data_IF_477439103166
#
_entry.id   IF_477439103166
#
_cell.length_a   1.000
_cell.length_b   1.000
_cell.length_c   1.000
_cell.angle_alpha   90.00
_cell.angle_beta   90.00
_cell.angle_gamma   90.00
#
_symmetry.space_group_name_H-M   'P 1'
#
loop_
_entity.id
_entity.type
_entity.pdbx_description
1 polymer ?
#
# COMPACT_ATOMS: atom_id res chain seq x y z
N UNK A 1 16.59 -2.93 -6.75
CA UNK A 1 18.39 -2.38 -5.87
C UNK A 1 17.76 -2.70 -4.31
N UNK A 2 18.47 -3.32 -3.48
CA UNK A 2 18.52 -3.72 -2.09
C UNK A 2 19.28 -2.80 -1.27
N UNK A 3 18.94 -1.62 -0.14
CA UNK A 3 19.91 -1.12 0.11
C UNK A 3 19.84 -1.16 1.95
N UNK A 4 20.84 -1.60 2.68
CA UNK A 4 20.86 -2.00 3.79
C UNK A 4 21.27 -0.11 4.15
N UNK A 5 20.91 0.13 5.22
CA UNK A 5 20.65 1.70 6.08
C UNK A 5 19.28 2.11 6.63
N UNK A 6 19.50 3.25 7.10
CA UNK A 6 18.21 4.00 7.61
C UNK A 6 17.86 4.70 6.81
N UNK A 7 16.39 4.85 6.71
CA UNK A 7 15.81 5.56 5.48
C UNK A 7 16.21 6.58 5.49
N UNK A 8 15.80 7.63 6.86
CA UNK A 8 16.55 8.97 6.80
C UNK A 8 17.48 9.33 6.33
N UNK A 9 18.40 8.40 5.48
CA UNK A 9 20.07 8.83 5.57
C UNK A 9 19.98 8.39 3.78
N UNK A 10 19.22 7.24 3.46
CA UNK A 10 19.25 6.27 2.37
C UNK A 10 18.14 7.46 1.21
N UNK A 11 17.13 7.95 1.84
CA UNK A 11 16.41 8.61 0.88
C UNK A 11 17.07 9.72 0.26
N UNK A 12 18.01 10.19 0.95
CA UNK A 12 18.94 11.93 0.24
C UNK A 12 19.88 11.37 -0.53
N UNK A 13 19.73 10.30 -0.60
CA UNK A 13 20.96 9.71 -2.27
C UNK A 13 20.37 9.73 -2.97
N UNK A 14 18.89 9.33 -3.23
CA UNK A 14 17.65 9.53 -4.19
C UNK A 14 17.41 11.27 -5.02
N UNK A 15 17.67 10.45 -6.48
CA UNK A 15 17.19 12.03 -6.91
C UNK A 15 15.86 12.53 -6.85
N UNK A 16 16.02 13.73 -6.82
CA UNK A 16 14.26 14.53 -7.58
C UNK A 16 13.27 13.75 -8.39
N UNK A 17 12.44 13.39 -8.22
CA UNK A 17 11.38 13.34 -8.92
C UNK A 17 11.80 12.00 -9.70
N UNK A 18 12.19 10.78 -8.96
CA UNK A 18 12.62 9.65 -9.35
C UNK A 18 11.97 8.04 -9.09
N UNK A 19 11.06 8.70 -8.38
CA UNK A 19 10.20 7.69 -7.35
C UNK A 19 8.21 7.59 -8.29
N UNK A 20 8.02 6.51 -8.71
CA UNK A 20 6.72 6.48 -9.75
C UNK A 20 5.85 6.25 -8.32
N UNK A 21 6.25 4.99 -7.33
CA UNK A 21 5.44 4.69 -6.26
C UNK A 21 6.06 4.39 -5.26
N UNK A 22 5.67 4.70 -4.17
CA UNK A 22 5.96 4.59 -2.73
C UNK A 22 4.58 4.10 -1.60
N UNK A 23 5.02 2.56 -1.14
CA UNK A 23 4.30 1.46 -0.73
C UNK A 23 5.02 1.35 0.43
N UNK A 24 4.84 1.73 1.89
CA UNK A 24 5.64 1.98 3.22
C UNK A 24 4.80 1.15 4.44
N UNK A 25 5.32 0.28 5.17
CA UNK A 25 4.33 0.36 6.45
C UNK A 25 6.08 0.49 7.46
N UNK A 26 5.82 1.63 8.35
CA UNK A 26 6.95 1.93 9.12
C UNK A 26 6.73 1.47 10.13
N UNK A 27 7.57 1.49 10.99
CA UNK A 27 7.79 1.15 12.73
C UNK A 27 6.42 1.54 13.08
N UNK A 28 5.19 0.83 13.80
CA UNK A 28 4.31 1.46 14.24
C UNK A 28 4.75 1.93 16.04
N UNK A 29 4.11 3.02 16.72
CA UNK A 29 4.28 3.68 17.92
C UNK A 29 4.41 2.75 18.58
N UNK A 30 5.05 2.33 19.90
CA UNK A 30 5.08 1.79 21.03
C UNK A 30 5.31 0.63 20.78
N UNK A 31 5.38 -0.02 19.33
CA UNK A 31 5.17 -1.87 18.80
C UNK A 31 6.63 -2.01 18.99
N UNK A 32 6.91 -3.28 19.46
CA UNK A 32 8.29 -3.98 19.23
C UNK A 32 9.55 -3.17 19.71
N UNK A 33 9.30 -2.73 20.87
CA UNK A 33 10.30 -2.41 21.49
C UNK A 33 11.90 -2.05 21.07
N UNK A 34 11.96 -4.30 21.63
CA UNK A 34 13.02 -4.96 20.94
C UNK A 34 13.14 -5.33 19.59
N UNK A 35 12.88 -4.94 19.10
CA UNK A 35 12.96 -4.96 17.19
C UNK A 35 13.31 -3.67 16.78
N UNK A 36 12.68 -2.75 16.71
CA UNK A 36 12.64 -1.54 15.83
C UNK A 36 12.56 -0.75 16.81
N UNK A 37 12.89 -0.43 17.99
CA UNK A 37 13.56 0.41 19.15
C UNK A 37 12.18 1.28 19.50
N UNK A 38 10.94 1.06 19.47
CA UNK A 38 9.92 1.60 20.01
C UNK A 38 9.74 3.09 20.07
N UNK A 39 9.45 3.57 18.81
CA UNK A 39 9.33 4.88 18.54
C UNK A 39 8.12 5.50 19.76
N UNK A 40 8.44 6.51 20.63
CA UNK A 40 7.14 7.69 21.54
C UNK A 40 6.08 7.60 20.21
N UNK A 41 4.84 7.76 20.55
CA UNK A 41 3.73 7.95 20.01
C UNK A 41 3.93 9.65 20.27
N UNK A 42 4.54 10.50 21.06
CA UNK A 42 4.22 11.82 21.21
C UNK A 42 5.40 12.34 20.25
N UNK A 43 6.55 11.62 19.72
CA UNK A 43 7.72 11.70 18.85
C UNK A 43 7.44 11.38 17.71
N UNK A 44 6.18 10.58 17.32
CA UNK A 44 6.12 10.02 15.77
C UNK A 44 6.23 10.30 14.86
N UNK A 45 5.43 11.75 14.82
CA UNK A 45 5.05 13.23 14.25
C UNK A 45 6.33 13.53 13.43
N UNK A 46 7.45 13.54 14.56
CA UNK A 46 8.85 14.52 14.35
C UNK A 46 9.61 13.68 14.01
N UNK A 47 10.01 12.46 14.51
CA UNK A 47 10.82 11.59 13.66
C UNK A 47 10.75 10.86 12.30
N UNK A 48 9.06 11.04 11.95
CA UNK A 48 8.64 10.71 10.46
C UNK A 48 8.71 11.45 9.46
N UNK A 49 8.76 12.98 9.69
CA UNK A 49 8.52 14.05 9.56
C UNK A 49 10.20 14.56 8.39
N UNK A 50 11.16 14.45 8.77
CA UNK A 50 12.37 14.18 8.14
C UNK A 50 12.33 13.58 6.85
N UNK A 51 11.76 12.12 7.10
CA UNK A 51 11.36 10.72 5.96
C UNK A 51 10.64 11.47 4.57
N UNK A 52 9.40 11.93 5.33
CA UNK A 52 8.56 12.46 4.77
C UNK A 52 8.76 13.51 3.74
N UNK A 53 9.72 14.60 4.32
CA UNK A 53 10.15 15.71 3.50
C UNK A 53 10.91 14.97 1.92
N UNK A 54 11.64 13.51 2.50
CA UNK A 54 12.73 12.94 1.46
C UNK A 54 11.17 12.50 0.37
N UNK A 55 10.36 11.91 1.21
CA UNK A 55 9.83 11.36 -0.08
C UNK A 55 8.83 12.07 -0.59
N UNK A 56 8.26 13.54 -0.08
CA UNK A 56 7.85 14.25 -1.15
C UNK A 56 9.12 14.74 -2.15
N UNK A 57 10.03 14.58 -1.85
CA UNK A 57 11.27 15.33 -2.61
C UNK A 57 11.70 14.22 -4.24
N UNK A 58 11.68 12.75 -3.70
CA UNK A 58 12.04 11.96 -4.57
C UNK A 58 10.67 11.49 -5.41
N UNK A 59 9.32 11.79 -5.04
CA UNK A 59 8.10 11.08 -5.64
C UNK A 59 7.92 12.06 -6.84
N UNK A 60 7.92 11.09 -7.81
CA UNK A 60 7.28 12.13 -8.98
C UNK A 60 6.00 13.05 -8.97
N UNK A 61 5.75 13.68 -9.78
CA UNK A 61 4.48 14.42 -9.80
C UNK A 61 2.82 13.89 -10.26
N UNK A 62 3.58 12.80 -10.93
CA UNK A 62 2.25 11.87 -11.19
C UNK A 62 2.41 10.32 -10.47
N UNK A 63 3.68 10.03 -9.12
CA UNK A 63 3.71 9.11 -8.35
C UNK A 63 2.69 9.68 -7.56
N UNK A 64 2.59 8.07 -6.78
CA UNK A 64 1.63 8.09 -5.82
C UNK A 64 2.29 7.77 -4.32
N UNK A 65 1.65 7.74 -3.03
CA UNK A 65 2.66 7.34 -1.94
C UNK A 65 1.48 6.92 -1.61
N UNK A 66 1.83 5.56 -0.85
CA UNK A 66 0.45 4.64 0.00
C UNK A 66 1.57 4.16 1.51
N UNK A 67 0.93 4.66 2.32
CA UNK A 67 1.37 4.78 3.90
C UNK A 67 -0.10 3.85 4.79
N UNK A 68 0.50 2.90 5.06
CA UNK A 68 0.10 1.78 6.11
C UNK A 68 0.56 1.67 7.46
N UNK A 69 -0.76 2.58 8.08
CA UNK A 69 -0.42 2.34 9.63
C UNK A 69 -1.56 2.99 10.41
N UNK A 70 -1.46 2.28 11.32
CA UNK A 70 -2.63 1.77 12.33
C UNK A 70 -2.39 2.58 13.91
N UNK A 71 -3.15 3.27 14.27
CA UNK A 71 -3.34 3.55 16.19
C UNK A 71 -3.02 2.01 16.27
N UNK A 72 -2.40 2.27 17.78
CA UNK A 72 -2.19 1.42 18.66
C UNK A 72 -3.57 1.69 19.99
N UNK A 73 -3.60 0.99 20.62
CA UNK A 73 -4.30 0.56 21.91
C UNK A 73 -3.60 0.93 23.60
N UNK A 74 -3.69 2.00 24.35
CA UNK A 74 -2.79 1.68 25.24
C UNK A 74 -4.45 2.08 26.58
N UNK A 75 -4.30 1.12 27.91
CA UNK A 75 -5.40 1.44 28.50
C UNK A 75 -6.44 2.13 27.96
N UNK A 76 -7.32 0.87 27.16
CA UNK A 76 -8.35 1.44 26.59
C UNK A 76 -8.79 2.20 25.32
N UNK A 77 -7.82 3.04 25.17
CA UNK A 77 -7.72 4.39 24.54
C UNK A 77 -7.26 4.00 22.92
N UNK A 78 -7.74 4.41 22.01
CA UNK A 78 -7.08 4.45 20.87
C UNK A 78 -5.68 6.10 20.72
N UNK A 79 -4.76 5.94 20.35
CA UNK A 79 -4.21 6.62 20.01
C UNK A 79 -4.25 7.31 18.50
N UNK A 80 -4.02 8.88 18.69
CA UNK A 80 -4.13 9.73 17.94
C UNK A 80 -3.08 9.98 16.92
N UNK A 81 -1.67 9.49 17.21
CA UNK A 81 -0.72 9.84 16.63
C UNK A 81 -0.82 9.88 15.36
N UNK A 82 -1.29 8.87 14.64
CA UNK A 82 -1.34 8.38 13.10
C UNK A 82 -2.13 9.80 12.65
N UNK A 83 -3.68 9.73 13.44
CA UNK A 83 -4.15 11.57 12.40
C UNK A 83 -3.35 12.47 12.21
N UNK A 84 -2.36 12.22 13.39
CA UNK A 84 -1.60 13.53 13.25
C UNK A 84 -0.74 14.02 12.61
N UNK A 85 -0.45 12.14 12.11
CA UNK A 85 1.04 12.39 11.02
C UNK A 85 0.11 12.38 9.75
N UNK A 86 -0.74 11.97 9.49
CA UNK A 86 -2.03 12.30 8.09
C UNK A 86 -1.98 13.90 8.44
N UNK A 87 -2.72 14.51 9.47
CA UNK A 87 -2.64 15.92 9.39
C UNK A 87 -1.18 16.93 8.58
N UNK A 88 -0.53 16.56 9.27
CA UNK A 88 1.04 16.95 9.20
C UNK A 88 1.52 16.91 7.89
N UNK A 89 1.42 15.47 7.19
CA UNK A 89 1.75 15.10 5.76
C UNK A 89 0.66 16.10 4.67
N UNK A 90 -0.19 16.33 5.25
CA UNK A 90 -1.53 17.22 4.14
C UNK A 90 -1.37 19.03 4.56
N UNK A 91 -0.89 19.20 6.05
CA UNK A 91 -1.24 20.45 6.16
C UNK A 91 0.01 21.50 6.27
N UNK A 92 1.34 20.57 7.03
CA UNK A 92 2.72 21.07 6.82
C UNK A 92 3.62 20.84 5.76
N UNK A 93 3.46 19.84 5.15
CA UNK A 93 4.04 19.41 4.01
C UNK A 93 3.56 19.23 2.77
N UNK A 94 2.08 19.85 2.59
CA UNK A 94 1.34 19.90 1.55
C UNK A 94 1.10 19.00 0.50
N UNK A 95 1.08 17.89 1.03
CA UNK A 95 0.68 16.34 -0.03
C UNK A 95 -0.88 16.88 -0.30
N UNK A 96 -1.21 16.15 -1.31
CA UNK A 96 -2.94 15.72 -1.26
C UNK A 96 -3.39 14.59 -0.68
N UNK A 97 -4.26 14.80 -0.25
CA UNK A 97 -4.86 13.49 0.51
C UNK A 97 -5.92 12.84 -0.47
N UNK A 98 -5.32 12.01 -1.34
CA UNK A 98 -6.20 11.69 -2.12
C UNK A 98 -7.71 10.63 -1.63
N UNK A 99 -7.42 9.36 -0.97
CA UNK A 99 -8.15 8.49 -0.29
C UNK A 99 -7.65 7.32 1.10
N UNK A 100 -8.43 7.17 1.42
CA UNK A 100 -8.32 6.25 3.02
C UNK A 100 -8.38 4.90 2.15
N UNK A 101 -7.82 3.42 2.29
CA UNK A 101 -8.07 2.20 1.78
C UNK A 101 -8.07 1.61 2.88
N UNK A 102 -9.19 0.32 3.03
CA UNK A 102 -9.72 -0.08 4.48
C UNK A 102 -8.98 -1.45 3.54
N UNK A 103 -7.86 -2.02 4.17
CA UNK A 103 -7.34 -3.25 4.30
C UNK A 103 -7.95 -4.52 5.17
N UNK A 104 -9.18 -5.07 4.76
CA UNK A 104 -9.78 -5.73 5.42
C UNK A 104 -8.89 -7.44 5.67
N UNK A 105 -8.35 -8.06 6.80
CA UNK A 105 -7.99 -9.16 7.25
C UNK A 105 -8.66 -9.98 7.97
N UNK A 106 -8.47 -11.21 8.59
CA UNK A 106 -8.73 -12.38 9.29
C UNK A 106 -8.59 -11.88 10.83
N UNK A 107 -9.97 -11.34 11.22
CA UNK A 107 -9.55 -10.87 12.96
C UNK A 107 -8.59 -11.61 14.17
N UNK A 108 -7.89 -11.08 14.60
CA UNK A 108 -7.59 -11.86 15.69
C UNK A 108 -8.48 -12.31 16.53
N UNK A 109 -9.18 -13.57 16.65
CA UNK A 109 -9.67 -14.53 17.60
C UNK A 109 -9.85 -13.37 19.10
N UNK A 110 -9.49 -12.87 19.80
CA UNK A 110 -9.82 -12.40 21.02
C UNK A 110 -10.17 -10.91 20.74
N UNK A 111 -11.22 -10.13 21.24
CA UNK A 111 -11.80 -8.92 21.55
C UNK A 111 -11.42 -8.82 22.70
N UNK A 112 -11.02 -7.47 23.21
CA UNK A 112 -11.53 -6.40 24.63
C UNK A 112 -12.44 -6.27 24.93
N UNK A 113 -12.67 -6.09 26.12
CA UNK A 113 -13.84 -5.60 27.22
C UNK A 113 -14.44 -4.38 26.38
N UNK A 114 -15.73 -3.86 26.04
CA UNK A 114 -15.82 -2.69 25.37
C UNK A 114 -14.83 -2.35 23.83
N UNK A 115 -15.22 -3.63 23.45
CA UNK A 115 -14.04 -3.42 21.74
C UNK A 115 -14.73 -4.18 20.94
N UNK A 116 -14.86 -4.60 19.69
CA UNK A 116 -15.05 -5.45 18.84
C UNK A 116 -13.58 -6.06 18.21
N UNK A 117 -13.35 -7.00 17.68
CA UNK A 117 -12.16 -7.30 17.02
C UNK A 117 -11.74 -6.53 15.81
N UNK A 118 -11.08 -6.20 15.96
CA UNK A 118 -9.68 -5.18 14.61
C UNK A 118 -9.84 -5.94 13.36
N UNK A 119 -10.74 -5.84 12.88
CA UNK A 119 -11.16 -6.52 11.14
C UNK A 119 -9.90 -5.93 10.23
N UNK A 120 -9.43 -4.56 10.32
CA UNK A 120 -9.04 -3.80 9.57
C UNK A 120 -7.68 -2.91 9.65
N UNK A 121 -6.90 -2.89 8.61
CA UNK A 121 -5.61 -1.67 8.70
C UNK A 121 -6.25 -0.67 7.48
N UNK A 122 -6.02 0.34 7.59
CA UNK A 122 -5.56 1.69 6.59
C UNK A 122 -4.62 1.53 6.29
N UNK A 123 -4.77 2.40 4.61
CA UNK A 123 -4.35 2.62 3.85
C UNK A 123 -4.09 4.05 3.36
N UNK A 124 -3.42 4.97 3.82
CA UNK A 124 -3.53 6.53 3.19
C UNK A 124 -3.27 6.65 1.75
N UNK A 125 -3.38 7.30 1.18
CA UNK A 125 -3.07 7.61 -0.44
C UNK A 125 -2.72 8.80 0.18
N UNK A 126 -1.60 9.53 -0.87
CA UNK A 126 -0.96 11.12 -1.19
C UNK A 126 -0.29 11.13 -2.01
N UNK A 127 -0.26 12.37 -2.89
CA UNK A 127 -0.07 12.46 -4.06
C UNK A 127 1.16 13.63 -4.18
N UNK A 128 1.55 13.88 -4.70
CA UNK A 128 2.45 15.71 -4.93
C UNK A 128 1.84 16.48 -5.56
N UNK A 129 1.79 15.87 -6.54
CA UNK A 129 0.89 16.55 -8.16
C UNK A 129 -0.54 16.18 -7.95
N UNK A 130 -0.94 17.28 -8.73
CA UNK A 130 -2.97 16.90 -9.13
C UNK A 130 -3.18 16.18 -9.76
N UNK A 131 -4.12 15.67 -9.02
CA UNK A 131 -4.88 14.10 -8.94
C UNK A 131 -5.11 13.51 -10.66
N UNK A 132 -5.16 14.85 -11.33
CA UNK A 132 -5.67 14.55 -12.60
C UNK A 132 -4.50 13.73 -13.68
N UNK A 133 -2.96 13.97 -12.96
CA UNK A 133 -1.84 13.68 -13.79
C UNK A 133 -1.17 12.18 -13.31
N UNK A 134 -1.92 11.83 -11.93
CA UNK A 134 -1.16 10.66 -11.02
C UNK A 134 -1.32 9.45 -12.55
N UNK A 135 -0.52 8.45 -12.58
CA UNK A 135 -0.72 7.01 -13.01
C UNK A 135 -1.49 6.43 -11.98
N UNK A 136 -2.67 6.14 -13.16
CA UNK A 136 -3.76 5.17 -12.48
C UNK A 136 -4.52 4.62 -13.65
N UNK A 137 -4.51 3.44 -13.36
CA UNK A 137 -4.66 2.17 -14.08
C UNK A 137 -6.41 1.78 -13.57
N UNK A 138 -7.49 1.94 -13.35
CA UNK A 138 -8.45 1.75 -12.68
C UNK A 138 -9.15 0.50 -12.69
N UNK A 139 -9.12 -0.56 -13.89
CA UNK A 139 -9.25 -1.64 -14.10
C UNK A 139 -8.26 -2.78 -14.04
N UNK A 140 -6.98 -2.41 -13.79
CA UNK A 140 -5.95 -3.25 -13.54
C UNK A 140 -6.28 -4.48 -12.43
N UNK A 141 -6.79 -4.06 -11.47
CA UNK A 141 -7.57 -5.05 -10.39
C UNK A 141 -9.07 -5.17 -10.20
N UNK A 142 -10.10 -4.87 -11.70
CA UNK A 142 -11.45 -4.89 -11.34
C UNK A 142 -11.70 -6.17 -11.57
N UNK A 143 -13.10 -6.29 -11.25
CA UNK A 143 -14.00 -7.32 -11.39
C UNK A 143 -15.13 -7.55 -12.05
N UNK A 144 -14.55 -8.62 -13.10
CA UNK A 144 -15.70 -9.14 -14.20
C UNK A 144 -16.94 -8.77 -13.80
N UNK A 145 -17.78 -7.94 -14.82
CA UNK A 145 -19.01 -7.25 -14.41
C UNK A 145 -20.04 -8.83 -14.37
N UNK A 146 -20.86 -8.52 -13.56
CA UNK A 146 -22.01 -9.76 -13.87
C UNK A 146 -22.95 -9.53 -14.71
N UNK A 147 -23.38 -10.44 -15.47
CA UNK A 147 -24.40 -10.52 -16.45
C UNK A 147 -25.98 -9.64 -15.93
N UNK A 148 -25.93 -9.90 -14.72
CA UNK A 148 -26.95 -9.40 -14.11
C UNK A 148 -27.07 -7.62 -14.43
N UNK A 149 -25.56 -7.41 -13.79
CA UNK A 149 -25.31 -5.86 -13.49
C UNK A 149 -25.13 -5.15 -14.99
N UNK A 150 -24.74 -5.97 -15.97
CA UNK A 150 -24.95 -5.51 -17.48
C UNK A 150 -26.82 -5.65 -18.25
N UNK A 151 -27.72 -6.37 -17.49
CA UNK A 151 -29.42 -6.54 -17.99
C UNK A 151 -29.82 -5.40 -17.38
N UNK A 152 -29.08 -5.29 -15.49
CA UNK A 152 -30.11 -3.55 -15.47
C UNK A 152 -29.29 -2.74 -15.90
N UNK A 153 -27.99 -2.19 -16.67
CA UNK A 153 -28.23 -1.37 -17.18
C UNK A 153 -28.15 -0.96 -18.24
N UNK A 154 -28.96 -1.97 -19.07
CA UNK A 154 -29.25 -1.95 -20.04
C UNK A 154 -31.34 -1.62 -20.02
N UNK A 155 -31.48 -2.01 -19.01
CA UNK A 155 -33.06 -1.31 -18.40
C UNK A 155 -33.44 0.50 -19.10
N UNK A 156 -33.73 0.48 -19.73
CA UNK A 156 -34.34 2.06 -20.29
C UNK A 156 -35.44 2.83 -19.54
N UNK A 157 -35.73 2.16 -18.59
CA UNK A 157 -36.22 3.09 -17.26
C UNK A 157 -35.86 2.89 -16.08
N UNK A 158 -34.48 2.52 -16.22
CA UNK A 158 -33.93 2.65 -14.80
C UNK A 158 -33.98 4.10 -14.46
N UNK A 159 -34.81 4.88 -13.74
CA UNK A 159 -34.46 6.20 -13.36
C UNK A 159 -33.20 6.21 -12.25
N UNK A 160 -32.14 6.39 -12.41
CA UNK A 160 -30.84 6.51 -11.59
C UNK A 160 -31.71 7.68 -10.50
N UNK A 161 -31.83 6.89 -8.74
CA UNK A 161 -31.71 8.55 -8.23
C UNK A 161 -31.03 9.42 -8.46
N UNK A 162 -31.64 10.34 -8.18
CA UNK A 162 -31.10 11.78 -8.16
C UNK A 162 -31.05 12.25 -6.69
N UNK A 163 -30.09 11.26 -5.84
CA UNK A 163 -29.70 11.67 -4.44
C UNK A 163 -29.06 12.98 -4.46
N UNK A 164 -29.17 14.10 -4.51
CA UNK A 164 -29.03 15.36 -4.47
C UNK A 164 -27.11 15.40 -4.50
N UNK A 165 -26.63 14.23 -4.92
CA UNK A 165 -25.27 14.17 -4.78
C UNK A 165 -24.23 15.06 -6.00
N UNK A 166 -25.32 15.02 -7.02
CA UNK A 166 -24.71 15.64 -8.56
C UNK A 166 -23.71 14.85 -9.27
N UNK A 167 -23.81 13.43 -9.02
CA UNK A 167 -23.28 12.33 -9.62
C UNK A 167 -23.92 12.24 -11.08
N UNK A 168 -23.54 12.46 -11.93
CA UNK A 168 -24.49 12.52 -13.08
C UNK A 168 -23.47 11.38 -13.95
N UNK A 169 -24.50 10.01 -14.09
CA UNK A 169 -24.19 8.69 -14.46
C UNK A 169 -24.46 8.42 -15.70
N UNK A 170 -23.20 8.33 -16.66
CA UNK A 170 -23.05 8.60 -18.02
C UNK A 170 -23.44 7.03 -18.62
N UNK A 171 -24.36 7.08 -19.33
CA UNK A 171 -25.18 5.51 -19.48
C UNK A 171 -24.49 5.24 -20.55
N UNK A 172 -23.89 5.74 -21.65
CA UNK A 172 -22.75 5.23 -22.49
C UNK A 172 -21.80 4.35 -22.15
N UNK A 173 -21.35 4.92 -21.11
CA UNK A 173 -20.25 4.15 -20.69
C UNK A 173 -20.13 3.13 -19.93
N UNK A 174 -21.71 2.72 -19.52
CA UNK A 174 -22.03 1.31 -19.28
C UNK A 174 -22.45 0.01 -20.10
N UNK A 175 -22.26 0.45 -21.23
CA UNK A 175 -23.23 -0.48 -22.23
C UNK A 175 -21.88 -1.49 -22.64
N UNK A 176 -20.50 -0.97 -22.39
CA UNK A 176 -19.04 -1.90 -22.81
C UNK A 176 -18.63 -1.81 -21.75
N UNK A 177 -18.76 -2.26 -20.86
CA UNK A 177 -18.41 -2.48 -19.22
C UNK A 177 -17.93 -3.85 -18.90
N UNK A 178 -16.92 -4.29 -19.05
CA UNK A 178 -16.43 -5.95 -18.85
C UNK A 178 -15.77 -6.07 -17.39
N UNK A 179 -15.22 -5.02 -17.20
CA UNK A 179 -14.72 -5.29 -15.55
C UNK A 179 -15.56 -3.66 -15.05
N UNK A 180 -15.72 -4.15 -13.66
CA UNK A 180 -16.06 -2.66 -12.76
C UNK A 180 -14.68 -2.34 -12.13
N UNK A 181 -14.81 -1.06 -11.78
CA UNK A 181 -13.54 -0.39 -10.31
C UNK A 181 -13.68 -1.40 -9.67
N UNK A 182 -12.36 -1.38 -8.63
CA UNK A 182 -12.10 -2.51 -7.42
C UNK A 182 -12.74 -1.01 -6.18
N UNK A 183 -13.27 -1.33 -5.37
CA UNK A 183 -13.78 -0.79 -4.28
C UNK A 183 -12.53 -0.32 -3.46
N UNK A 184 -12.64 0.99 -2.64
CA UNK A 184 -11.18 1.01 -1.55
C UNK A 184 -11.05 0.22 -0.77
N UNK A 185 -12.16 -0.82 -0.66
CA UNK A 185 -11.95 -1.76 0.81
C UNK A 185 -11.16 -3.51 -0.28
N UNK A 186 -9.87 -3.50 0.41
CA UNK A 186 -9.34 -4.86 -0.36
C UNK A 186 -9.35 -5.56 0.61
N UNK A 187 -9.88 -7.05 0.22
CA UNK A 187 -9.58 -8.17 0.96
C UNK A 187 -8.26 -8.99 1.22
N UNK A 188 -7.49 -9.13 1.43
CA UNK A 188 -5.87 -9.62 1.56
C UNK A 188 -6.07 -10.72 2.99
N UNK A 189 -5.40 -11.44 2.91
CA UNK A 189 -5.28 -12.66 4.43
C UNK A 189 -4.31 -12.26 4.86
N UNK A 190 -3.78 -12.04 6.44
CA UNK A 190 -2.54 -11.98 6.38
C UNK A 190 -1.83 -13.21 6.21
N UNK A 191 -0.37 -13.67 5.98
CA UNK A 191 0.04 -14.67 5.17
C UNK A 191 0.64 -15.44 6.54
N UNK A 192 0.00 -16.45 6.72
CA UNK A 192 -0.13 -17.51 8.21
C UNK A 192 0.76 -18.73 7.79
N UNK A 193 1.52 -18.72 6.62
CA UNK A 193 2.22 -19.76 5.84
C UNK A 193 3.39 -20.28 6.96
N UNK A 194 3.90 -21.31 6.70
CA UNK A 194 5.03 -22.24 7.83
C UNK A 194 6.62 -21.19 7.39
N UNK A 195 6.12 -20.40 6.26
CA UNK A 195 7.52 -19.36 5.79
C UNK A 195 7.35 -18.34 6.77
N UNK A 196 6.52 -18.03 7.39
CA UNK A 196 6.46 -16.88 8.53
C UNK A 196 7.04 -17.20 9.94
N UNK A 197 6.70 -18.29 10.23
CA UNK A 197 6.99 -19.19 11.42
C UNK A 197 8.55 -19.65 11.67
N UNK A 198 9.13 -19.35 10.54
CA UNK A 198 10.71 -20.05 10.04
C UNK A 198 11.16 -18.35 10.03
N UNK A 199 10.32 -17.50 10.20
CA UNK A 199 10.88 -15.92 9.49
C UNK A 199 10.60 -15.72 11.20
N UNK A 200 11.43 -14.88 11.63
CA UNK A 200 11.05 -13.97 13.19
C UNK A 200 10.53 -12.89 13.01
N UNK A 201 9.89 -12.98 11.32
CA UNK A 201 9.25 -11.84 10.90
C UNK A 201 7.65 -11.56 11.05
N UNK A 202 6.89 -11.01 11.79
CA UNK A 202 5.81 -11.21 12.40
C UNK A 202 4.68 -10.08 12.10
N UNK A 203 5.00 -9.19 10.68
CA UNK A 203 4.43 -8.56 10.04
C UNK A 203 4.88 -8.58 8.46
N UNK A 204 4.55 -9.03 7.90
CA UNK A 204 4.64 -9.12 6.16
C UNK A 204 3.20 -8.74 5.44
N UNK A 205 3.57 -7.63 4.32
CA UNK A 205 2.11 -7.23 3.75
C UNK A 205 2.04 -8.72 2.93
N UNK A 206 0.40 -8.91 2.88
CA UNK A 206 0.01 -9.66 2.21
C UNK A 206 0.27 -9.37 0.40
N UNK A 207 0.96 -9.92 -0.54
CA UNK A 207 1.34 -10.39 -1.72
C UNK A 207 0.41 -9.77 -2.43
N UNK A 208 -0.87 -10.18 -2.21
CA UNK A 208 -2.50 -9.60 -2.88
C UNK A 208 -2.71 -7.96 -2.66
N UNK A 209 -1.92 -7.24 -1.38
CA UNK A 209 -2.29 -5.95 -1.38
C UNK A 209 -1.77 -5.39 -1.82
N UNK A 210 -0.30 -5.14 -2.14
CA UNK A 210 0.88 -4.69 -2.24
C UNK A 210 0.29 -4.84 -4.24
N UNK A 211 0.55 -6.05 -4.88
CA UNK A 211 -0.29 -6.48 -6.46
C UNK A 211 -1.70 -5.03 -6.94
N UNK A 212 -2.43 -5.08 -5.74
CA UNK A 212 -3.05 -3.89 -5.82
C UNK A 212 -2.95 -2.78 -6.32
N UNK A 213 -2.02 -2.12 -5.39
CA UNK A 213 -1.13 -0.59 -5.59
C UNK A 213 -0.39 -0.74 -6.70
N UNK A 214 0.31 -1.45 -6.97
CA UNK A 214 1.34 -1.59 -7.83
C UNK A 214 0.68 -1.72 -9.23
N UNK A 215 -0.31 -2.72 -9.30
CA UNK A 215 -1.13 -2.51 -10.40
C UNK A 215 -1.59 -1.43 -11.11
N UNK A 216 -2.22 -0.89 -10.06
CA UNK A 216 -3.21 0.25 -9.80
C UNK A 216 -2.57 1.71 -10.85
N UNK A 217 -1.46 1.80 -9.83
CA UNK A 217 -0.59 3.00 -9.92
C UNK A 217 0.42 3.36 -10.56
N UNK A 218 1.13 2.02 -11.17
CA UNK A 218 2.24 1.81 -12.13
C UNK A 218 2.22 1.53 -13.39
N UNK A 219 2.94 1.26 -14.09
CA UNK A 219 3.07 0.92 -15.66
C UNK A 219 4.47 -0.03 -14.99
N UNK A 220 4.79 -0.93 -16.64
CA UNK A 220 6.15 -1.59 -16.62
C UNK A 220 7.03 -0.93 -16.36
N UNK A 221 8.25 -1.03 -15.52
CA UNK A 221 9.27 -0.41 -15.93
C UNK A 221 9.36 0.58 -14.92
N UNK A 222 8.18 1.53 -13.99
CA UNK A 222 7.86 2.00 -13.44
C UNK A 222 8.80 1.63 -11.87
N UNK A 223 9.24 2.82 -11.01
CA UNK A 223 9.98 2.45 -9.76
C UNK A 223 9.07 2.70 -8.91
N UNK A 224 9.18 1.50 -7.65
CA UNK A 224 8.23 1.19 -6.80
C UNK A 224 9.80 1.23 -5.22
N UNK A 225 9.17 2.00 -4.73
CA UNK A 225 10.29 2.21 -3.53
C UNK A 225 9.45 1.50 -2.14
N UNK A 226 9.64 0.76 -1.37
CA UNK A 226 9.24 0.41 -0.04
C UNK A 226 10.59 0.83 0.91
N UNK A 227 10.79 2.06 1.97
CA UNK A 227 11.84 2.77 2.72
C UNK A 227 11.59 1.81 4.12
N UNK A 228 10.68 0.88 4.18
CA UNK A 228 10.62 0.20 5.30
C UNK A 228 10.36 -1.20 5.28
N UNK A 229 11.68 -2.48 4.18
CA UNK A 229 10.82 -3.00 3.45
C UNK A 229 10.41 -4.88 4.28
N UNK A 230 11.38 -4.94 5.33
CA UNK A 230 10.84 -5.84 6.26
C UNK A 230 11.76 -7.17 5.49
N UNK A 231 10.41 -8.31 4.72
CA UNK A 231 10.52 -9.30 4.34
C UNK A 231 10.64 -9.05 2.98
N UNK A 232 10.54 -7.91 2.01
CA UNK A 232 10.37 -7.45 1.31
C UNK A 232 9.39 -7.71 -0.26
N UNK A 233 8.12 -8.00 0.18
CA UNK A 233 6.89 -8.49 -0.45
C UNK A 233 7.12 -7.46 -1.60
N UNK A 234 7.00 -6.13 -1.43
CA UNK A 234 6.76 -4.97 -1.83
C UNK A 234 8.10 -5.38 -3.80
N UNK A 235 8.86 -5.89 -3.57
CA UNK A 235 10.07 -6.69 -4.52
C UNK A 235 9.70 -7.90 -5.20
N UNK A 236 9.06 -8.94 -4.26
CA UNK A 236 8.59 -9.74 -5.03
C UNK A 236 7.81 -9.44 -5.92
N UNK A 237 6.35 -8.40 -5.60
CA UNK A 237 5.46 -8.41 -6.23
C UNK A 237 6.17 -7.85 -7.98
N UNK A 238 6.88 -6.59 -7.47
CA UNK A 238 7.68 -6.14 -8.63
C UNK A 238 8.13 -6.92 -9.42
N UNK A 239 9.31 -7.69 -9.12
CA UNK A 239 9.51 -9.34 -10.28
C UNK A 239 8.24 -9.40 -10.71
N UNK A 240 7.17 -10.20 -10.28
CA UNK A 240 6.37 -10.95 -11.11
C UNK A 240 5.43 -9.80 -11.92
N UNK A 241 5.62 -8.58 -11.53
CA UNK A 241 5.04 -7.24 -12.78
C UNK A 241 5.76 -6.66 -13.63
N UNK A 242 7.16 -7.29 -13.51
CA UNK A 242 8.08 -6.31 -14.86
C UNK A 242 8.15 -4.58 -13.94
N UNK A 243 8.42 -4.33 -12.42
CA UNK A 243 8.83 -3.09 -12.58
C UNK A 243 9.96 -3.25 -11.64
N UNK A 244 10.92 -2.00 -11.81
CA UNK A 244 11.64 -2.05 -11.07
C UNK A 244 11.50 -1.64 -9.43
N UNK A 245 12.52 -1.83 -8.76
CA UNK A 245 12.55 -1.40 -7.39
C UNK A 245 13.69 -0.91 -6.63
N UNK A 246 13.12 -0.24 -5.42
CA UNK A 246 14.48 0.31 -4.33
C UNK A 246 13.54 -0.50 -3.38
N UNK A 247 14.15 -1.33 -2.20
CA UNK A 247 13.62 -1.97 -1.34
C UNK A 247 15.07 -1.49 -0.27
N UNK A 248 14.42 -0.64 1.06
CA UNK A 248 15.77 -0.10 1.92
C UNK A 248 15.18 -0.61 3.35
N UNK A 249 15.97 -1.42 4.16
CA UNK A 249 16.09 -2.08 5.39
C UNK A 249 17.48 -1.48 6.35
N UNK A 250 16.99 -1.07 7.63
CA UNK A 250 17.97 -1.14 8.59
C UNK A 250 18.16 -2.09 9.52
N UNK A 251 18.22 -3.55 8.92
CA UNK A 251 17.94 -4.48 9.97
C UNK A 251 19.01 -5.78 8.83
N UNK A 252 20.23 -5.80 8.89
CA UNK A 252 20.85 -6.66 8.22
C UNK A 252 20.29 -7.85 7.87
N UNK A 253 19.60 -8.65 9.11
CA UNK A 253 18.59 -10.23 9.24
C UNK A 253 17.25 -9.75 7.45
N UNK A 254 17.12 -8.58 7.51
CA UNK A 254 15.74 -8.44 6.58
C UNK A 254 16.53 -8.49 5.03
N UNK A 255 17.96 -7.58 4.99
CA UNK A 255 18.45 -7.73 4.09
C UNK A 255 18.97 -8.94 3.16
N UNK A 256 19.24 -9.97 4.08
CA UNK A 256 19.63 -11.39 3.82
C UNK A 256 18.16 -11.93 2.97
N UNK A 257 16.85 -11.90 4.12
CA UNK A 257 16.10 -12.31 3.94
C UNK A 257 15.21 -11.99 2.65
N UNK A 258 15.38 -10.61 2.77
CA UNK A 258 14.79 -10.10 0.87
C UNK A 258 15.80 -10.50 -0.42
N UNK A 259 17.28 -10.94 -0.43
CA UNK A 259 17.81 -11.56 -1.08
C UNK A 259 17.71 -12.90 -1.59
N UNK A 260 17.31 -13.67 -0.78
CA UNK A 260 16.91 -15.25 -0.60
C UNK A 260 15.09 -15.24 -1.12
N UNK A 261 14.52 -14.43 -0.72
CA UNK A 261 13.43 -14.42 -1.29
C UNK A 261 12.93 -14.36 -2.87
N UNK A 262 14.16 -13.20 -3.37
CA UNK A 262 14.03 -12.72 -4.63
C UNK A 262 14.69 -13.46 -5.70
N UNK A 263 15.84 -14.34 -4.91
CA UNK A 263 16.40 -15.25 -5.53
C UNK A 263 15.74 -16.69 -6.08
N UNK A 264 14.58 -17.07 -5.08
CA UNK A 264 13.68 -17.53 -5.08
C UNK A 264 12.82 -17.68 -6.39
N UNK A 265 12.09 -16.25 -6.34
CA UNK A 265 11.24 -15.75 -7.20
C UNK A 265 11.85 -15.62 -8.34
N UNK A 266 12.60 -15.48 -8.70
CA UNK A 266 13.31 -15.68 -10.11
C UNK A 266 13.63 -16.90 -10.69
N UNK A 267 13.58 -17.94 -10.02
CA UNK A 267 13.89 -19.25 -10.31
C UNK A 267 12.85 -19.74 -10.31
N UNK A 268 11.43 -19.12 -9.81
CA UNK A 268 9.78 -19.73 -10.22
C UNK A 268 9.30 -18.75 -11.47
N UNK A 269 9.60 -17.68 -11.57
CA UNK A 269 8.95 -17.00 -13.30
C UNK A 269 10.09 -17.35 -14.19
N UNK A 270 11.57 -18.06 -14.13
CA UNK A 270 12.44 -18.32 -14.96
C UNK A 270 11.63 -20.06 -15.70
N UNK A 271 11.61 -20.57 -14.88
CA UNK A 271 10.57 -22.01 -14.85
C UNK A 271 9.44 -22.02 -15.56
N UNK A 272 8.47 -20.95 -15.35
CA UNK A 272 7.00 -20.65 -16.16
C UNK A 272 7.63 -20.23 -17.83
N UNK A 273 8.46 -19.18 -17.56
CA UNK A 273 9.05 -18.73 -19.10
C UNK A 273 9.35 -19.94 -20.14
N UNK A 274 10.05 -20.92 -19.30
CA UNK A 274 10.40 -22.45 -20.19
C UNK A 274 9.90 -23.14 -20.10
N UNK A 275 8.46 -23.59 -19.73
CA UNK A 275 6.85 -24.30 -19.49
C UNK A 275 6.01 -23.56 -21.19
N UNK A 276 6.18 -22.59 -21.56
CA UNK A 276 5.44 -21.64 -22.44
C UNK A 276 5.88 -21.52 -23.71
N UNK A 277 7.49 -22.16 -23.81
CA UNK A 277 7.94 -22.51 -25.26
C UNK A 277 7.90 -24.29 -25.35
#
# INVERSE_FOLDING_TARGET
>A
MIIHGYSENELKKLSDNSIDLIITSPPYAERRKNTYGGIPEDKYVEWFKPIAIEIKRILKPTGSFFLNIKPHTTNGERSLYVFDLVLMLKRELGFNFVEEYCWIKNPFPTGTHGRFKNGFEPVYHFIKGPLKKITFNPLACGTPVSEETKSRAFRKNCKIPTNGSGMIVDRDNFKNLEFARPSNVIKANNVTNQFTLKMKHSAVFPEKLVEFFVKSFTNEGDIVLDLFAGSGTVGIVCEELNRNYILIDKEEYNIQLIKERLKEKRIELSKIDDDNF
#
